data_IF_091962960027
#
_entry.id   IF_091962960027
#
_cell.length_a   1.000
_cell.length_b   1.000
_cell.length_c   1.000
_cell.angle_alpha   90.00
_cell.angle_beta   90.00
_cell.angle_gamma   90.00
#
_symmetry.space_group_name_H-M   'P 1'
#
loop_
_entity.id
_entity.type
_entity.pdbx_description
1 polymer ?
#
# COMPACT_ATOMS: atom_id res chain seq x y z
N UNK A 1 -19.44 17.41 23.88
CA UNK A 1 -18.42 16.57 23.06
C UNK A 1 -17.17 17.47 22.51
N UNK A 2 -16.04 16.65 23.30
CA UNK A 2 -14.82 17.65 22.72
C UNK A 2 -14.23 16.75 21.95
N UNK A 3 -13.81 17.55 20.76
CA UNK A 3 -13.54 16.80 19.88
C UNK A 3 -11.74 16.42 20.47
N UNK A 4 -11.29 15.47 20.33
CA UNK A 4 -9.78 14.39 20.50
C UNK A 4 -9.27 15.34 19.35
N UNK A 5 -8.13 16.24 19.69
CA UNK A 5 -7.27 16.59 18.25
C UNK A 5 -6.29 15.07 18.16
N UNK A 6 -6.16 14.84 16.70
CA UNK A 6 -5.33 14.08 15.90
C UNK A 6 -4.22 14.96 16.50
N UNK A 7 -3.67 13.76 17.13
CA UNK A 7 -2.14 14.04 17.70
C UNK A 7 -1.21 14.36 16.06
N UNK A 8 -0.52 14.92 16.48
CA UNK A 8 0.58 14.76 15.42
C UNK A 8 1.83 14.01 15.15
N UNK A 9 1.23 13.26 14.28
CA UNK A 9 1.99 11.82 13.88
C UNK A 9 3.63 12.18 14.21
N UNK A 10 4.02 11.46 14.90
CA UNK A 10 5.95 11.44 15.19
C UNK A 10 6.27 11.20 13.67
N UNK A 11 6.81 12.45 12.73
CA UNK A 11 7.48 12.02 11.71
C UNK A 11 8.87 11.41 12.16
N UNK A 12 9.20 10.05 11.43
CA UNK A 12 10.37 9.15 11.23
C UNK A 12 11.04 9.95 10.74
N UNK A 13 12.58 9.54 10.79
CA UNK A 13 13.93 10.38 10.37
C UNK A 13 13.97 9.11 9.07
N UNK A 14 14.26 10.33 7.79
CA UNK A 14 14.70 9.39 6.33
C UNK A 14 15.73 8.34 6.73
N UNK A 15 16.60 8.53 7.42
CA UNK A 15 17.36 7.01 7.84
C UNK A 15 16.83 5.83 8.27
N UNK A 16 15.81 6.24 9.26
CA UNK A 16 15.11 5.38 9.67
C UNK A 16 13.93 4.65 8.66
N UNK A 17 13.14 5.20 7.70
CA UNK A 17 12.35 5.11 7.00
C UNK A 17 13.01 3.47 5.85
N UNK A 18 14.45 4.50 5.79
CA UNK A 18 15.35 3.92 4.58
C UNK A 18 15.39 2.36 4.85
N UNK A 19 16.16 2.17 6.23
CA UNK A 19 16.62 0.84 6.84
C UNK A 19 15.26 -0.03 7.30
N UNK A 20 14.07 0.53 7.39
CA UNK A 20 12.40 -0.16 7.52
C UNK A 20 12.11 -0.83 6.42
N UNK A 21 12.32 -0.07 5.39
CA UNK A 21 11.72 -0.33 4.12
C UNK A 21 12.56 -1.33 3.30
N UNK A 22 13.52 -1.27 3.32
CA UNK A 22 14.68 -2.20 2.96
C UNK A 22 14.56 -3.54 3.82
N UNK A 23 14.05 -3.18 5.36
CA UNK A 23 13.88 -4.59 6.20
C UNK A 23 12.42 -5.30 5.39
N UNK A 24 11.66 -4.70 5.49
CA UNK A 24 10.44 -5.00 4.92
C UNK A 24 10.11 -5.36 3.35
N UNK A 25 10.91 -4.59 2.36
CA UNK A 25 10.81 -5.65 1.20
C UNK A 25 11.36 -7.13 0.83
N UNK A 26 12.72 -6.81 2.29
CA UNK A 26 13.72 -8.29 2.41
C UNK A 26 12.62 -9.43 2.69
N UNK A 27 11.86 -8.94 3.69
CA UNK A 27 10.67 -9.73 4.59
C UNK A 27 9.79 -10.41 3.82
N UNK A 28 9.15 -9.51 3.02
CA UNK A 28 7.84 -9.59 2.24
C UNK A 28 8.38 -10.76 0.94
N UNK A 29 9.63 -10.19 0.44
CA UNK A 29 10.17 -11.03 -0.64
C UNK A 29 10.67 -12.84 -0.12
N UNK A 30 10.99 -12.82 0.98
CA UNK A 30 11.80 -13.96 1.82
C UNK A 30 10.13 -14.49 1.86
N UNK A 31 9.08 -14.23 2.42
CA UNK A 31 7.81 -14.97 2.58
C UNK A 31 7.05 -15.16 1.00
N UNK A 32 7.32 -14.25 0.14
CA UNK A 32 6.69 -14.84 -1.02
C UNK A 32 7.45 -15.96 -1.95
N UNK A 33 9.15 -16.09 -1.61
CA UNK A 33 9.19 -17.02 -2.32
C UNK A 33 8.88 -18.22 -1.69
N UNK A 34 9.60 -17.87 -0.27
CA UNK A 34 9.40 -19.26 0.55
C UNK A 34 8.09 -19.97 0.78
N UNK A 35 6.61 -19.17 0.07
CA UNK A 35 5.14 -19.95 0.34
C UNK A 35 5.07 -20.31 -1.72
N UNK A 36 6.08 -19.86 -2.38
CA UNK A 36 6.12 -20.35 -3.55
C UNK A 36 7.18 -21.79 -3.67
N UNK A 37 8.21 -21.56 -2.78
CA UNK A 37 8.95 -22.80 -3.16
C UNK A 37 7.67 -24.28 -2.25
N UNK A 38 7.40 -23.70 -1.11
CA UNK A 38 6.23 -24.68 -0.23
C UNK A 38 5.27 -25.31 -1.53
N UNK A 39 4.80 -24.58 -2.00
CA UNK A 39 3.60 -25.05 -2.98
C UNK A 39 4.51 -26.09 -3.73
N UNK A 40 5.23 -25.46 -4.85
CA UNK A 40 6.31 -26.29 -5.88
C UNK A 40 6.80 -27.75 -5.16
N UNK A 41 7.22 -28.10 -3.83
CA UNK A 41 7.43 -29.11 -3.25
C UNK A 41 6.44 -29.94 -3.25
N UNK A 42 5.09 -29.29 -2.53
CA UNK A 42 3.84 -30.29 -2.34
C UNK A 42 3.16 -30.49 -3.98
N UNK A 43 3.09 -29.75 -4.76
CA UNK A 43 3.03 -30.31 -6.04
C UNK A 43 3.79 -31.33 -6.39
N UNK A 44 4.64 -31.20 -5.97
CA UNK A 44 5.97 -32.60 -6.82
C UNK A 44 6.30 -33.67 -6.13
N UNK A 45 5.52 -33.83 -4.45
CA UNK A 45 6.08 -34.58 -3.72
C UNK A 45 4.74 -35.42 -3.02
N UNK A 46 3.57 -34.27 -2.99
CA UNK A 46 2.33 -35.33 -2.33
C UNK A 46 0.87 -35.05 -3.22
N UNK A 47 1.08 -34.05 -4.55
CA UNK A 47 0.00 -33.92 -5.10
C UNK A 47 0.45 -33.96 -6.44
N UNK A 48 -0.43 -33.98 -7.53
CA UNK A 48 -0.78 -34.10 -8.73
C UNK A 48 -1.36 -32.76 -9.60
N UNK A 49 -0.71 -31.36 -9.74
CA UNK A 49 -1.80 -30.46 -10.01
C UNK A 49 -2.16 -30.65 -11.72
N UNK A 50 -3.63 -30.02 -11.37
CA UNK A 50 -3.92 -29.88 -12.90
C UNK A 50 -3.64 -28.45 -13.45
N UNK A 51 -3.94 -28.19 -14.64
CA UNK A 51 -2.93 -26.88 -15.54
C UNK A 51 -3.80 -25.52 -14.77
N UNK A 52 -5.26 -25.77 -14.56
CA UNK A 52 -6.02 -24.68 -14.14
C UNK A 52 -5.33 -24.22 -12.73
N UNK A 53 -4.64 -25.18 -11.41
CA UNK A 53 -4.06 -24.76 -10.35
C UNK A 53 -2.50 -24.59 -10.68
N UNK A 54 -1.89 -24.87 -12.16
CA UNK A 54 -0.64 -23.83 -12.95
C UNK A 54 -0.69 -23.12 -12.92
N UNK A 55 -1.77 -22.50 -13.28
CA UNK A 55 -2.39 -21.14 -14.44
C UNK A 55 -2.75 -20.10 -13.34
N UNK A 56 -3.44 -20.53 -11.63
CA UNK A 56 -3.99 -20.30 -10.69
C UNK A 56 -2.47 -19.56 -9.98
N UNK A 57 -1.28 -20.82 -9.87
CA UNK A 57 -0.19 -20.12 -9.51
C UNK A 57 0.65 -19.38 -10.29
N UNK A 58 0.70 -19.36 -11.51
CA UNK A 58 1.49 -18.41 -12.36
C UNK A 58 0.99 -17.22 -11.95
N UNK A 59 -0.16 -16.86 -12.26
CA UNK A 59 -1.17 -15.78 -12.46
C UNK A 59 -0.37 -14.88 -10.93
N UNK A 60 -0.62 -15.94 -9.59
CA UNK A 60 -0.44 -15.57 -8.43
C UNK A 60 1.23 -15.41 -8.29
N UNK A 61 2.12 -15.96 -8.79
CA UNK A 61 3.85 -15.63 -8.56
C UNK A 61 3.80 -14.29 -10.00
N UNK A 62 3.52 -14.59 -10.75
CA UNK A 62 3.71 -12.90 -11.46
C UNK A 62 3.55 -11.60 -10.80
N UNK A 63 2.05 -11.40 -10.17
CA UNK A 63 1.41 -10.71 -9.16
C UNK A 63 2.25 -10.51 -7.98
N UNK A 64 3.21 -11.65 -7.19
CA UNK A 64 4.05 -11.38 -5.98
C UNK A 64 4.94 -10.38 -7.03
N UNK A 65 5.60 -10.91 -8.08
CA UNK A 65 7.02 -10.22 -8.88
C UNK A 65 6.72 -8.97 -8.79
N UNK A 66 5.26 -8.29 -9.62
CA UNK A 66 4.96 -6.98 -9.51
C UNK A 66 4.79 -6.68 -8.56
N UNK A 67 4.41 -6.90 -7.88
CA UNK A 67 4.35 -6.03 -6.17
C UNK A 67 5.43 -5.91 -5.77
N UNK A 68 6.46 -6.69 -5.82
CA UNK A 68 7.71 -6.48 -5.05
C UNK A 68 8.66 -5.78 -5.95
N UNK A 69 8.49 -5.78 -6.90
CA UNK A 69 9.18 -4.58 -7.66
C UNK A 69 8.10 -2.76 -7.71
N UNK A 70 6.47 -2.76 -7.36
CA UNK A 70 6.55 -2.12 -7.16
C UNK A 70 6.70 -1.30 -5.69
N UNK A 71 6.89 -2.14 -4.57
CA UNK A 71 7.98 -1.82 -3.48
C UNK A 71 9.00 -1.28 -3.52
N UNK A 72 9.97 -2.06 -4.59
CA UNK A 72 11.09 -1.51 -4.48
C UNK A 72 11.40 -0.28 -5.52
N UNK A 73 10.43 -0.07 -5.86
CA UNK A 73 10.46 1.24 -7.16
C UNK A 73 9.71 2.50 -5.86
N UNK A 74 8.69 2.12 -5.39
CA UNK A 74 8.41 3.08 -4.10
C UNK A 74 9.41 3.20 -3.15
N UNK A 75 10.20 2.41 -2.38
CA UNK A 75 11.13 2.87 -1.38
C UNK A 75 12.82 3.50 -2.33
N UNK A 76 12.92 3.42 -3.65
CA UNK A 76 13.52 3.88 -4.08
C UNK A 76 14.49 5.35 -2.89
N UNK A 77 15.31 5.10 -2.64
CA UNK A 77 16.26 6.02 -1.76
C UNK A 77 17.56 6.92 -2.60
N UNK A 78 17.22 7.85 -2.63
CA UNK A 78 18.25 8.85 -2.87
C UNK A 78 19.72 9.13 -1.33
N UNK A 79 20.73 9.13 -1.83
CA UNK A 79 21.80 9.08 -1.30
C UNK A 79 22.50 10.43 -1.68
N UNK A 80 23.10 11.60 -0.99
CA UNK A 80 24.40 12.31 -1.39
C UNK A 80 25.63 11.67 -1.79
N UNK A 81 26.30 12.45 -2.09
CA UNK A 81 28.04 12.04 -2.76
C UNK A 81 28.68 11.32 -0.97
N UNK A 82 28.15 11.66 -0.12
CA UNK A 82 29.07 11.06 0.72
C UNK A 82 28.25 9.46 1.19
N UNK A 83 26.97 9.03 0.76
CA UNK A 83 26.41 7.72 0.93
C UNK A 83 25.49 8.13 2.20
N UNK A 84 24.72 9.40 2.56
CA UNK A 84 23.86 9.48 3.69
C UNK A 84 22.31 9.69 3.18
N UNK A 85 21.55 8.68 3.24
CA UNK A 85 19.83 8.97 2.77
C UNK A 85 19.52 10.39 3.37
N UNK A 86 19.35 11.08 1.89
CA UNK A 86 18.74 12.28 1.74
C UNK A 86 17.12 12.40 1.69
N UNK A 87 16.64 11.01 0.54
CA UNK A 87 15.20 11.11 0.32
C UNK A 87 15.22 9.42 0.91
N UNK A 88 14.67 8.77 1.47
CA UNK A 88 14.10 7.38 1.93
C UNK A 88 12.89 6.70 0.28
N UNK A 89 12.71 7.26 -0.24
CA UNK A 89 11.38 7.51 -1.04
C UNK A 89 10.34 7.23 -0.13
N UNK A 90 8.96 6.55 -0.54
CA UNK A 90 7.85 6.21 0.33
C UNK A 90 7.54 5.29 1.23
N UNK A 91 7.06 5.49 2.66
CA UNK A 91 7.27 5.30 3.48
C UNK A 91 6.27 3.50 3.39
N UNK A 92 6.43 2.68 3.04
CA UNK A 92 6.02 1.43 2.99
C UNK A 92 5.08 0.37 4.09
N UNK A 93 5.76 1.35 5.24
CA UNK A 93 4.78 1.22 6.59
C UNK A 93 3.81 2.20 7.14
N UNK A 94 3.79 2.93 6.28
CA UNK A 94 2.21 3.96 6.67
C UNK A 94 1.41 3.12 6.51
N UNK A 95 0.56 3.42 7.89
CA UNK A 95 -0.35 2.48 7.60
C UNK A 95 -1.89 3.43 6.87
N UNK A 96 -1.65 4.52 6.12
CA UNK A 96 -2.46 5.37 5.23
C UNK A 96 -1.57 5.40 3.66
N UNK A 97 -0.47 4.67 3.86
CA UNK A 97 -0.03 4.94 2.33
C UNK A 97 -0.26 3.87 0.98
N UNK A 98 0.20 4.04 0.16
CA UNK A 98 0.31 3.20 -0.54
C UNK A 98 0.56 1.58 -0.57
N UNK A 99 2.27 1.81 0.57
CA UNK A 99 2.72 0.57 0.49
C UNK A 99 1.88 -0.27 1.74
N UNK A 100 1.13 -0.17 2.38
CA UNK A 100 0.21 -1.36 2.98
C UNK A 100 -0.67 -2.00 1.80
N UNK A 101 -1.45 -1.83 0.80
CA UNK A 101 -2.04 -2.11 -0.21
C UNK A 101 -1.07 -3.03 -1.00
N UNK A 102 -0.06 -2.79 -1.15
CA UNK A 102 1.07 -3.83 -1.85
C UNK A 102 1.56 -5.13 -1.00
N UNK A 103 1.78 -4.71 0.65
CA UNK A 103 2.16 -5.46 1.83
C UNK A 103 0.98 -6.09 1.73
N UNK A 104 -0.64 -5.90 1.78
CA UNK A 104 -1.13 -7.03 2.01
C UNK A 104 -1.89 -7.84 0.64
N UNK A 105 -1.30 -7.57 -0.50
CA UNK A 105 -1.90 -7.75 -1.89
C UNK A 105 -0.48 -9.13 -1.87
N UNK A 106 0.70 -8.99 -0.99
CA UNK A 106 1.59 -9.59 -1.37
C UNK A 106 1.40 -10.50 -0.31
N UNK A 107 0.89 -10.29 1.08
CA UNK A 107 0.52 -11.21 1.82
C UNK A 107 -0.28 -12.42 1.64
N UNK A 108 -1.56 -11.71 0.96
CA UNK A 108 -2.51 -12.66 0.24
C UNK A 108 -2.55 -13.47 -0.89
N UNK A 109 -1.87 -13.12 -1.65
CA UNK A 109 -0.64 -14.27 -2.93
C UNK A 109 -0.39 -14.89 -2.24
N UNK A 110 0.36 -14.86 -1.01
CA UNK A 110 1.29 -15.83 -0.29
C UNK A 110 0.63 -17.08 -0.04
N UNK A 111 -0.62 -16.49 1.01
CA UNK A 111 -1.35 -17.21 1.25
C UNK A 111 -2.18 -18.27 0.59
N UNK A 112 -2.22 -17.69 -0.84
CA UNK A 112 -3.08 -18.61 -1.76
C UNK A 112 -1.88 -19.48 -2.04
N UNK A 113 -0.83 -19.71 -1.92
CA UNK A 113 -0.02 -20.40 -2.42
C UNK A 113 0.03 -21.59 -1.66
N UNK A 114 -0.17 -21.24 -0.12
CA UNK A 114 0.05 -22.48 0.76
C UNK A 114 -1.33 -23.30 0.95
N UNK A 115 -2.95 -22.11 0.75
CA UNK A 115 -4.07 -22.73 0.48
C UNK A 115 -4.33 -23.63 -0.83
N UNK A 116 -3.70 -23.05 -2.35
CA UNK A 116 -3.47 -23.56 -3.19
C UNK A 116 -2.94 -25.07 -3.40
N UNK A 117 -2.27 -25.39 -2.41
CA UNK A 117 -1.49 -26.83 -2.30
C UNK A 117 -2.59 -27.79 -1.83
N UNK A 118 -3.38 -27.01 -0.88
CA UNK A 118 -4.55 -27.90 -0.48
C UNK A 118 -6.04 -28.12 -1.00
N UNK A 119 -6.26 -26.76 -1.56
CA UNK A 119 -7.52 -26.81 -1.79
C UNK A 119 -7.34 -25.38 -3.50
N UNK A 120 -7.34 -26.25 -4.86
CA UNK A 120 -7.64 -25.38 -5.83
C UNK A 120 -7.99 -24.58 -6.22
N UNK A 121 -9.60 -24.19 -5.67
CA UNK A 121 -9.98 -23.28 -5.56
C UNK A 121 -9.71 -21.54 -5.00
N UNK A 122 -8.58 -21.70 -3.98
CA UNK A 122 -8.01 -21.00 -3.26
C UNK A 122 -7.20 -19.19 -4.20
N UNK A 123 -7.30 -19.42 -5.39
CA UNK A 123 -6.28 -18.54 -6.19
C UNK A 123 -8.19 -17.79 -6.31
N UNK A 124 -8.79 -18.26 -6.60
CA UNK A 124 -10.40 -17.07 -7.01
C UNK A 124 -10.19 -16.14 -5.65
N UNK A 125 -9.55 -16.31 -4.80
CA UNK A 125 -8.96 -15.36 -3.64
C UNK A 125 -8.38 -14.18 -4.13
N UNK A 126 -7.42 -14.04 -5.21
CA UNK A 126 -6.38 -12.84 -5.81
C UNK A 126 -7.81 -12.29 -6.49
N UNK A 127 -8.98 -12.43 -6.52
CA UNK A 127 -10.29 -11.90 -7.40
C UNK A 127 -10.65 -10.45 -6.11
N UNK A 128 -10.15 -10.69 -5.04
CA UNK A 128 -10.43 -9.98 -3.87
C UNK A 128 -9.73 -8.52 -4.10
N UNK A 129 -8.43 -8.55 -4.61
CA UNK A 129 -7.27 -7.01 -5.14
C UNK A 129 -8.53 -6.54 -6.45
N UNK A 130 -8.83 -7.17 -7.33
CA UNK A 130 -9.05 -5.71 -8.30
C UNK A 130 -10.83 -5.61 -8.23
N UNK A 131 -11.14 -6.57 -7.17
CA UNK A 131 -12.60 -6.10 -6.59
C UNK A 131 -12.72 -4.92 -5.91
N UNK A 132 -11.72 -4.81 -4.57
CA UNK A 132 -11.35 -3.67 -4.05
C UNK A 132 -10.87 -2.72 -4.43
N UNK A 133 -10.20 -2.65 -5.66
CA UNK A 133 -9.70 -1.58 -6.96
C UNK A 133 -11.17 -0.87 -7.21
N UNK A 134 -11.95 -1.72 -7.59
CA UNK A 134 -13.19 -1.43 -8.22
C UNK A 134 -14.32 -0.93 -7.30
N UNK A 135 -14.32 -1.00 -6.42
CA UNK A 135 -15.23 -0.90 -5.26
C UNK A 135 -14.68 0.24 -4.34
N UNK A 136 -13.29 0.72 -4.25
CA UNK A 136 -12.50 2.02 -3.98
C UNK A 136 -12.87 3.09 -5.51
N UNK A 137 -13.16 2.87 -6.40
CA UNK A 137 -13.15 3.46 -7.49
C UNK A 137 -14.41 3.77 -7.67
N UNK A 138 -15.44 3.15 -7.16
CA UNK A 138 -16.58 3.52 -6.97
C UNK A 138 -17.07 4.15 -6.43
N UNK A 139 -16.45 4.08 -5.54
CA UNK A 139 -17.17 4.54 -3.86
C UNK A 139 -16.14 6.18 -3.74
N UNK A 140 -15.48 6.25 -4.43
CA UNK A 140 -14.26 7.65 -4.53
C UNK A 140 -14.82 8.52 -5.54
N UNK A 141 -15.03 7.94 -6.78
CA UNK A 141 -15.30 8.57 -8.14
C UNK A 141 -17.01 8.80 -8.28
N UNK A 142 -17.27 7.62 -8.84
CA UNK A 142 -18.49 7.66 -9.07
C UNK A 142 -20.11 7.78 -8.43
N UNK A 143 -19.49 7.50 -7.13
CA UNK A 143 -20.51 7.97 -6.44
C UNK A 143 -20.62 9.36 -6.32
N UNK A 144 -19.53 9.89 -5.78
CA UNK A 144 -19.64 11.66 -5.86
C UNK A 144 -19.70 12.28 -6.72
N UNK A 145 -19.55 11.47 -7.87
CA UNK A 145 -19.88 12.13 -9.59
C UNK A 145 -21.47 12.23 -9.81
N UNK A 146 -22.16 11.17 -9.16
CA UNK A 146 -23.66 11.05 -9.47
C UNK A 146 -24.28 11.65 -8.56
N UNK A 147 -24.38 11.80 -7.43
CA UNK A 147 -24.60 12.08 -5.98
C UNK A 147 -23.89 14.05 -6.26
N UNK A 148 -23.17 14.42 -6.64
CA UNK A 148 -23.70 15.23 -6.99
C UNK A 148 -24.56 16.34 -7.81
N UNK A 149 -25.49 16.57 -7.03
CA UNK A 149 -26.78 17.40 -7.18
C UNK A 149 -25.84 18.82 -7.68
N UNK A 150 -26.69 19.51 -8.14
CA UNK A 150 -26.46 21.40 -8.00
C UNK A 150 -26.06 21.83 -7.05
N UNK A 151 -25.62 21.56 -5.96
CA UNK A 151 -25.39 22.19 -4.82
C UNK A 151 -23.99 22.91 -5.17
N UNK A 152 -24.47 24.21 -5.37
CA UNK A 152 -24.13 25.49 -4.86
C UNK A 152 -22.69 25.15 -3.39
N UNK A 153 -21.81 25.21 -3.72
CA UNK A 153 -20.96 24.57 -2.33
C UNK A 153 -21.39 25.97 -1.34
N UNK A 154 -22.06 25.37 0.01
CA UNK A 154 -21.60 26.34 1.40
C UNK A 154 -20.86 26.80 0.86
N UNK A 155 -19.97 28.30 0.74
CA UNK A 155 -19.07 29.13 1.15
C UNK A 155 -18.33 28.14 2.23
N UNK A 156 -17.41 27.42 2.45
CA UNK A 156 -16.59 26.55 3.68
C UNK A 156 -15.70 28.30 3.74
N UNK A 157 -15.64 28.63 4.98
CA UNK A 157 -15.55 30.01 5.70
C UNK A 157 -13.53 30.13 5.36
N UNK A 158 -13.27 30.11 4.19
CA UNK A 158 -12.10 29.96 3.96
C UNK A 158 -11.17 31.29 4.32
N UNK A 159 -11.75 32.35 4.86
CA UNK A 159 -11.68 33.67 5.51
C UNK A 159 -10.80 33.76 6.47
N UNK A 160 -11.28 33.13 7.60
CA UNK A 160 -10.87 33.29 9.07
C UNK A 160 -9.50 32.66 9.56
N UNK A 161 -8.88 32.05 8.72
CA UNK A 161 -7.34 31.75 9.17
C UNK A 161 -5.96 33.01 8.18
N UNK A 162 -6.58 33.74 6.93
CA UNK A 162 -5.96 34.35 6.18
C UNK A 162 -6.13 35.89 6.89
N UNK A 163 -7.41 36.48 8.09
CA UNK A 163 -7.16 37.36 8.92
C UNK A 163 -6.35 37.74 9.89
N UNK A 164 -6.50 36.65 10.38
CA UNK A 164 -5.83 36.22 11.75
C UNK A 164 -4.59 36.47 11.26
N UNK A 165 -3.71 35.85 10.02
CA UNK A 165 -2.53 36.54 10.28
C UNK A 165 -1.87 37.28 9.74
N UNK A 166 -3.01 38.16 8.75
CA UNK A 166 -2.24 39.57 8.38
C UNK A 166 -2.94 40.44 9.46
N UNK A 167 -3.52 40.13 10.36
CA UNK A 167 -3.52 41.50 11.78
C UNK A 167 -2.17 41.37 12.48
N UNK A 168 -1.50 39.84 12.66
CA UNK A 168 -0.12 39.47 13.88
C UNK A 168 0.99 40.16 12.93
N UNK A 169 0.71 41.01 11.30
CA UNK A 169 1.68 40.91 10.93
C UNK A 169 1.83 42.89 10.48
N UNK A 170 0.85 43.25 10.67
CA UNK A 170 0.69 44.69 10.64
C UNK A 170 1.00 45.21 12.52
N UNK A 171 0.57 44.60 13.78
CA UNK A 171 0.99 44.77 14.78
C UNK A 171 2.72 44.68 15.08
N UNK A 172 3.50 44.17 14.54
CA UNK A 172 4.78 43.85 14.14
C UNK A 172 5.75 44.73 13.12
N UNK A 173 5.14 45.82 13.03
CA UNK A 173 5.70 46.96 12.30
C UNK A 173 5.46 48.28 12.97
N UNK A 174 4.94 48.18 14.16
CA UNK A 174 5.05 49.63 14.27
C UNK A 174 6.31 49.24 15.98
#
# INVERSE_FOLDING_TARGET
MNTSGKGKKLTKGQKQIYDENMSTITTYSIVSYTTVAIYILAAYFLTSPSTWEWVGFGCAFILQNVLIGLMCISAKAKKNEKGVVIDAGSDLNDPEGFGEYLLDSVILSSACHVLGAIYSKSYLLLLIIPGYVVYKGVVTFIIPWLTAGSDVPPEEDVGKGKKKQQEKIKYKRY
#
